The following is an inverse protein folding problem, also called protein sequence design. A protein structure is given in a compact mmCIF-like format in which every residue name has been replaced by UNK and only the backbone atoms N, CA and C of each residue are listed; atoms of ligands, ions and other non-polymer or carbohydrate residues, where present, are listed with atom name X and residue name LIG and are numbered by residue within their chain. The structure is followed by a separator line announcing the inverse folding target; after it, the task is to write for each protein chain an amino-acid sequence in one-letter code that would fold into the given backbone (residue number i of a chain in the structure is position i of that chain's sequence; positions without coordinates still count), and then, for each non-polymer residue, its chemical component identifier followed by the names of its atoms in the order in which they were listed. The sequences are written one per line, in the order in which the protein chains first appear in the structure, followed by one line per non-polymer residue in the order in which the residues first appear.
data_IF_126914461626
#
_entry.id   IF_126914461626
#
_cell.length_a   1.000
_cell.length_b   1.000
_cell.length_c   1.000
_cell.angle_alpha   90.00
_cell.angle_beta   90.00
_cell.angle_gamma   90.00
#
_symmetry.space_group_name_H-M   'P 1'
#
loop_
_entity.id
_entity.type
_entity.pdbx_description
1 polymer ?
#
# COMPACT_ATOMS: atom_id res chain seq x y z
N UNK A 1 -28.52 -10.09 -0.10
CA UNK A 1 -28.07 -8.94 0.93
C UNK A 1 -27.26 -9.72 2.08
N UNK A 2 -26.02 -9.29 1.79
CA UNK A 2 -24.91 -10.08 2.56
C UNK A 2 -25.01 -9.43 4.16
N UNK A 3 -24.92 -10.43 5.00
CA UNK A 3 -24.83 -9.74 6.33
C UNK A 3 -23.74 -9.15 7.13
N UNK A 4 -23.80 -8.41 8.00
CA UNK A 4 -23.12 -7.95 8.76
C UNK A 4 -21.41 -8.40 8.68
N UNK A 5 -21.87 -9.96 8.89
CA UNK A 5 -20.77 -10.67 9.59
C UNK A 5 -19.84 -10.71 7.90
N UNK A 6 -20.59 -11.09 6.92
CA UNK A 6 -19.73 -11.14 5.27
C UNK A 6 -19.08 -9.95 5.35
N UNK A 7 -19.81 -8.93 5.27
CA UNK A 7 -19.75 -7.27 5.00
C UNK A 7 -18.15 -6.88 6.32
N UNK A 8 -18.05 -7.38 7.08
CA UNK A 8 -16.96 -7.51 8.00
C UNK A 8 -15.68 -7.85 7.40
N UNK A 9 -16.01 -9.10 7.17
CA UNK A 9 -14.65 -10.56 6.90
C UNK A 9 -14.46 -9.54 5.12
N UNK A 10 -15.47 -9.12 4.66
CA UNK A 10 -14.78 -8.68 2.76
C UNK A 10 -13.68 -7.35 3.26
N UNK A 11 -14.60 -6.41 4.31
CA UNK A 11 -13.47 -5.51 4.54
C UNK A 11 -12.09 -5.72 5.17
N UNK A 12 -12.18 -6.50 6.03
CA UNK A 12 -10.81 -6.93 6.53
C UNK A 12 -9.96 -7.86 5.46
N UNK A 13 -10.75 -8.46 4.53
CA UNK A 13 -9.73 -8.92 3.59
C UNK A 13 -9.02 -8.19 2.59
N UNK A 14 -10.26 -6.88 2.43
CA UNK A 14 -9.38 -5.95 1.05
C UNK A 14 -7.84 -5.57 2.27
N UNK A 15 -8.18 -5.27 3.20
CA UNK A 15 -7.35 -4.31 4.32
C UNK A 15 -5.69 -5.22 4.27
N UNK A 16 -5.88 -6.31 4.36
CA UNK A 16 -5.14 -8.05 4.34
C UNK A 16 -4.43 -7.53 2.67
N UNK A 17 -5.24 -7.31 1.78
CA UNK A 17 -5.02 -7.72 0.35
C UNK A 17 -3.52 -6.19 0.03
N UNK A 18 -3.96 -5.07 0.49
CA UNK A 18 -3.72 -3.72 0.09
C UNK A 18 -2.28 -3.99 1.03
N UNK A 19 -2.25 -5.07 1.93
CA UNK A 19 -1.68 -4.86 2.81
C UNK A 19 -0.32 -5.31 2.30
N UNK A 20 -0.71 -7.02 1.84
CA UNK A 20 0.03 -7.93 1.09
C UNK A 20 1.08 -7.17 -0.17
N UNK A 21 0.34 -6.91 -0.80
CA UNK A 21 0.80 -5.89 -2.02
C UNK A 21 1.64 -4.85 -1.87
N UNK A 22 1.34 -3.75 -0.75
CA UNK A 22 2.48 -2.56 -0.45
C UNK A 22 3.56 -4.01 -0.32
N UNK A 23 3.74 -4.89 0.61
CA UNK A 23 4.76 -5.36 1.08
C UNK A 23 5.41 -6.00 -0.24
N UNK A 24 4.79 -6.67 -1.01
CA UNK A 24 5.28 -7.00 -2.29
C UNK A 24 5.78 -6.14 -3.23
N UNK A 25 5.32 -4.88 -3.65
CA UNK A 25 5.79 -3.33 -4.24
C UNK A 25 7.35 -3.45 -3.21
N UNK A 26 7.35 -3.18 -2.60
CA UNK A 26 8.48 -2.18 -1.21
C UNK A 26 9.55 -3.38 -1.22
N UNK A 27 9.32 -5.08 -1.18
CA UNK A 27 10.49 -5.91 -1.83
C UNK A 27 10.46 -6.67 -2.98
N UNK A 28 9.90 -5.49 -4.13
CA UNK A 28 10.13 -6.37 -5.59
C UNK A 28 11.89 -6.39 -6.20
N UNK A 29 11.94 -7.98 -6.44
CA UNK A 29 13.55 -8.24 -6.42
C UNK A 29 14.21 -7.28 -7.62
N UNK A 30 13.67 -6.47 -8.32
CA UNK A 30 13.99 -5.10 -9.78
C UNK A 30 13.26 -3.97 -9.85
N UNK A 31 12.64 -4.02 -9.21
CA UNK A 31 12.00 -2.39 -8.73
C UNK A 31 11.23 -2.37 -7.69
N UNK A 32 11.88 -1.61 -6.52
CA UNK A 32 11.18 -1.91 -5.08
C UNK A 32 10.39 -0.34 -5.46
N UNK A 33 9.43 -0.30 -4.49
CA UNK A 33 8.53 0.90 -4.73
C UNK A 33 9.26 2.04 -3.93
N UNK A 34 9.52 3.48 -4.34
CA UNK A 34 10.27 4.19 -3.77
C UNK A 34 9.42 5.38 -2.88
N UNK A 35 10.16 6.04 -2.15
CA UNK A 35 9.49 7.35 -1.78
C UNK A 35 8.71 7.77 -2.82
N UNK A 36 9.44 8.72 -3.84
CA UNK A 36 8.30 9.00 -4.73
C UNK A 36 7.15 8.48 -5.11
N UNK A 37 7.40 7.45 -5.51
CA UNK A 37 6.44 6.60 -5.91
C UNK A 37 5.05 6.60 -4.76
N UNK A 38 5.54 6.05 -3.57
CA UNK A 38 4.32 6.29 -2.74
C UNK A 38 3.62 7.22 -2.92
N UNK A 39 4.66 8.48 -2.59
CA UNK A 39 3.98 9.59 -2.42
C UNK A 39 3.23 9.94 -3.71
N UNK A 40 3.21 9.48 -5.23
CA UNK A 40 2.51 9.79 -6.46
C UNK A 40 1.02 9.08 -6.03
N UNK A 41 1.49 7.61 -5.38
CA UNK A 41 0.10 6.81 -5.52
C UNK A 41 -0.56 7.39 -4.25
N UNK A 42 -0.18 7.81 -3.16
CA UNK A 42 -0.80 8.56 -1.97
C UNK A 42 -1.62 10.09 -2.90
N UNK A 43 -1.07 10.83 -3.41
CA UNK A 43 -1.87 12.07 -4.38
C UNK A 43 -2.65 11.07 -4.95
N UNK A 44 -2.41 10.20 -6.02
CA UNK A 44 -3.67 9.67 -6.90
C UNK A 44 -4.73 9.29 -6.18
N UNK A 45 -4.43 8.25 -4.83
CA UNK A 45 -5.84 7.43 -4.45
C UNK A 45 -5.12 7.50 -2.88
N UNK A 46 -5.34 8.39 -2.24
CA UNK A 46 -4.99 8.82 -0.70
C UNK A 46 -5.94 7.67 0.09
N UNK A 47 -7.40 7.17 -0.31
CA UNK A 47 -8.25 6.45 0.24
C UNK A 47 -7.58 4.88 -0.04
N UNK A 48 -6.58 4.68 -0.47
CA UNK A 48 -6.11 3.11 -0.53
C UNK A 48 -4.09 3.43 0.27
N UNK A 49 -3.77 4.19 -0.61
CA UNK A 49 -2.06 4.57 0.01
C UNK A 49 -1.87 5.52 1.09
N UNK A 50 -2.96 6.09 1.75
CA UNK A 50 -2.54 7.57 2.88
C UNK A 50 -2.29 6.44 4.15
N UNK A 51 -2.69 5.27 3.93
CA UNK A 51 -1.92 4.63 5.65
C UNK A 51 -0.79 4.00 5.81
N UNK A 52 0.02 4.17 4.36
CA UNK A 52 1.54 3.80 3.75
C UNK A 52 2.09 4.89 4.75
N UNK A 53 1.61 6.54 4.75
CA UNK A 53 2.44 7.74 4.56
C UNK A 53 3.36 7.39 5.85
N UNK A 54 3.38 6.66 6.90
CA UNK A 54 4.71 6.79 7.45
C UNK A 54 5.89 5.66 6.99
N UNK A 55 5.63 4.98 5.75
CA UNK A 55 6.75 4.54 5.36
C UNK A 55 7.37 5.67 4.40
N UNK A 56 6.90 6.73 3.80
CA UNK A 56 7.90 7.72 3.23
C UNK A 56 9.18 7.86 3.08
N UNK A 57 9.29 7.93 4.97
CA UNK A 57 10.84 8.14 5.45
C UNK A 57 11.47 7.01 5.51
N UNK A 58 10.97 5.70 5.49
CA UNK A 58 12.04 4.18 5.30
C UNK A 58 12.20 3.61 3.92
N UNK A 59 11.37 4.36 3.11
CA UNK A 59 11.82 3.71 1.72
C UNK A 59 12.75 4.58 0.86
N UNK A 60 13.56 3.92 0.17
CA UNK A 60 14.64 4.39 -0.97
C UNK A 60 13.94 5.32 -1.71
N UNK A 61 15.03 6.65 -2.14
CA UNK A 61 14.65 7.53 -3.31
C UNK A 61 14.93 6.79 -4.12
N UNK A 62 14.48 7.13 -5.09
CA UNK A 62 14.60 6.77 -6.36
C UNK A 62 16.01 6.92 -7.27
N UNK A 63 16.75 7.71 -6.28
CA UNK A 63 18.13 8.24 -6.49
C UNK A 63 19.35 7.21 -6.19
N UNK A 64 18.57 6.33 -5.82
CA UNK A 64 19.68 5.46 -4.72
C UNK A 64 18.86 3.82 -5.01
N UNK A 65 18.64 3.90 -5.71
CA UNK A 65 17.58 2.27 -6.38
C UNK A 65 18.95 2.19 -7.67
#
# INVERSE_FOLDING_TARGET
MLTQLQHFESARRRIADANITFLELVNHPTNPLTREDLAANIKRRPATWQRFAGFLDKLPSRAGV
#
